data_IF_129589441196
#
_entry.id   IF_129589441196
#
_cell.length_a   1.000
_cell.length_b   1.000
_cell.length_c   1.000
_cell.angle_alpha   90.00
_cell.angle_beta   90.00
_cell.angle_gamma   90.00
#
_symmetry.space_group_name_H-M   'P 1'
#
loop_
_entity.id
_entity.type
_entity.pdbx_description
1 polymer ?
#
# COMPACT_ATOMS: atom_id res chain seq x y z
N UNK A 1 -13.90 13.28 81.73
CA UNK A 1 -13.55 14.05 80.51
C UNK A 1 -13.01 13.36 79.98
N UNK A 2 -13.24 13.13 78.68
CA UNK A 2 -12.73 12.40 77.72
C UNK A 2 -11.95 12.98 76.72
N UNK A 3 -10.64 13.19 76.65
CA UNK A 3 -10.45 13.98 74.91
C UNK A 3 -9.66 12.91 73.92
N UNK A 4 -10.59 13.47 72.99
CA UNK A 4 -10.50 12.42 71.83
C UNK A 4 -9.98 13.32 71.05
N UNK A 5 -8.73 12.74 70.38
CA UNK A 5 -7.57 13.34 69.76
C UNK A 5 -7.83 12.77 68.23
N UNK A 6 -8.31 14.24 67.47
CA UNK A 6 -8.68 13.69 65.89
C UNK A 6 -6.86 13.79 65.09
N UNK A 7 -6.72 12.41 64.39
CA UNK A 7 -5.63 12.22 63.69
C UNK A 7 -6.45 12.94 62.19
N UNK A 8 -5.65 14.17 61.82
CA UNK A 8 -6.00 14.06 60.25
C UNK A 8 -5.19 13.48 59.93
N UNK A 9 -5.50 12.77 58.34
CA UNK A 9 -4.45 12.14 57.30
C UNK A 9 -4.71 12.79 56.47
N UNK A 10 -3.40 13.52 56.20
CA UNK A 10 -2.81 14.27 54.84
C UNK A 10 -3.01 13.66 53.67
N UNK A 11 -4.09 13.24 52.96
CA UNK A 11 -3.98 12.38 51.59
C UNK A 11 -3.07 13.61 50.66
N UNK A 12 -1.58 12.69 50.35
CA UNK A 12 -0.87 13.74 48.98
C UNK A 12 -1.44 13.26 47.80
N UNK A 13 -2.07 13.99 46.83
CA UNK A 13 -2.43 13.13 45.66
C UNK A 13 -1.45 13.78 44.83
N UNK A 14 -0.56 12.89 44.35
CA UNK A 14 0.26 12.66 43.08
C UNK A 14 -0.39 13.00 41.85
N UNK A 15 -0.52 13.95 41.76
CA UNK A 15 -1.02 14.33 40.14
C UNK A 15 0.40 14.13 39.29
N UNK A 16 -0.21 12.66 38.51
CA UNK A 16 1.07 12.37 37.45
C UNK A 16 0.34 13.38 36.12
N UNK A 17 1.37 14.11 35.81
CA UNK A 17 0.90 15.29 34.47
C UNK A 17 1.15 14.15 33.69
N UNK A 18 1.03 14.19 32.98
CA UNK A 18 0.86 13.46 31.71
C UNK A 18 1.00 14.39 30.70
N UNK A 19 2.45 15.11 29.98
CA UNK A 19 2.66 15.74 29.46
C UNK A 19 2.32 15.66 28.26
N UNK A 20 1.60 15.62 27.31
CA UNK A 20 1.18 15.80 26.15
C UNK A 20 2.04 16.10 25.66
N UNK A 21 3.39 15.87 25.29
CA UNK A 21 4.18 16.37 24.12
C UNK A 21 3.10 17.41 23.37
N UNK A 22 3.34 18.49 22.57
CA UNK A 22 3.07 19.33 21.51
C UNK A 22 3.15 18.62 20.51
N UNK A 23 2.03 18.46 19.58
CA UNK A 23 2.45 18.05 17.81
C UNK A 23 3.29 18.24 17.17
N UNK A 24 3.91 20.07 17.79
CA UNK A 24 4.55 20.65 16.91
C UNK A 24 6.30 20.15 17.11
N UNK A 25 6.68 19.18 18.09
CA UNK A 25 7.57 18.89 18.27
C UNK A 25 8.23 17.39 17.87
N UNK A 26 7.11 16.64 17.58
CA UNK A 26 7.53 15.24 17.26
C UNK A 26 7.92 15.38 15.41
N UNK A 27 9.03 14.35 15.70
CA UNK A 27 9.55 13.71 13.87
C UNK A 27 8.10 13.53 13.00
N UNK A 28 8.40 14.43 12.04
CA UNK A 28 7.35 14.36 11.00
C UNK A 28 8.15 13.94 9.70
N UNK A 29 7.11 12.36 9.01
CA UNK A 29 7.43 12.00 7.97
C UNK A 29 6.44 12.21 6.96
N UNK A 30 6.68 12.28 5.40
CA UNK A 30 5.69 12.72 4.72
C UNK A 30 6.03 11.56 3.62
N UNK A 31 4.87 10.98 2.64
CA UNK A 31 4.68 9.85 1.85
C UNK A 31 4.45 10.40 0.80
N UNK A 32 4.80 9.79 -0.11
CA UNK A 32 4.17 9.99 -1.68
C UNK A 32 2.72 9.73 -2.11
N UNK A 33 2.58 7.80 -0.73
CA UNK A 33 0.80 8.36 -1.13
C UNK A 33 0.38 7.17 0.15
N UNK A 34 -0.69 6.83 -0.23
CA UNK A 34 -1.64 6.44 1.39
C UNK A 34 -1.47 4.85 2.10
N UNK A 35 -0.64 3.87 1.09
CA UNK A 35 -0.47 2.84 1.37
C UNK A 35 0.57 2.75 1.88
N UNK A 36 1.60 3.70 1.49
CA UNK A 36 3.47 3.47 2.55
C UNK A 36 3.01 4.47 3.47
N UNK A 37 2.18 5.48 3.47
CA UNK A 37 2.16 6.19 4.54
C UNK A 37 1.48 5.24 5.77
N UNK A 38 0.46 3.98 5.62
CA UNK A 38 0.11 3.37 6.67
C UNK A 38 0.90 2.42 7.40
N UNK A 39 2.14 1.94 6.30
CA UNK A 39 3.06 1.14 6.50
C UNK A 39 3.86 2.06 7.50
N UNK A 40 4.46 3.08 7.58
CA UNK A 40 5.12 4.22 7.70
C UNK A 40 4.38 4.35 9.28
N UNK A 41 3.34 4.88 9.38
CA UNK A 41 2.68 4.91 10.37
C UNK A 41 2.71 3.84 11.55
N UNK A 42 2.31 2.72 10.66
CA UNK A 42 2.17 1.38 11.68
C UNK A 42 4.10 1.30 12.56
N UNK A 43 4.68 1.51 11.71
CA UNK A 43 6.18 1.61 12.05
C UNK A 43 6.75 2.57 13.26
N UNK A 44 6.08 4.09 13.08
CA UNK A 44 6.26 4.91 13.65
C UNK A 44 5.47 4.96 15.46
N UNK A 45 4.16 4.19 15.20
CA UNK A 45 3.52 4.53 16.57
C UNK A 45 3.27 5.66 16.68
N UNK A 46 3.08 6.02 17.96
CA UNK A 46 2.84 7.35 18.52
C UNK A 46 4.45 7.97 18.63
N UNK A 47 5.65 8.12 18.02
CA UNK A 47 7.01 8.28 18.02
C UNK A 47 7.37 8.87 16.80
N UNK A 48 6.07 9.24 15.86
CA UNK A 48 6.11 9.98 14.70
C UNK A 48 5.23 10.35 14.31
N UNK A 49 5.08 11.67 12.92
CA UNK A 49 3.37 12.19 12.56
C UNK A 49 3.91 11.49 10.85
N UNK A 50 3.03 10.74 10.60
CA UNK A 50 3.25 10.32 9.01
C UNK A 50 2.03 11.21 8.36
N UNK A 51 2.18 11.57 6.94
CA UNK A 51 1.05 12.34 6.52
C UNK A 51 1.37 11.72 4.84
N UNK A 52 0.48 11.56 4.22
CA UNK A 52 0.40 11.20 2.77
C UNK A 52 0.43 12.37 1.67
N UNK A 53 0.87 12.69 0.57
CA UNK A 53 0.80 13.71 -0.31
C UNK A 53 -0.49 13.20 -0.79
N UNK A 54 -0.63 12.22 -1.47
CA UNK A 54 -1.94 12.00 -2.14
C UNK A 54 -2.68 11.52 -1.20
N UNK A 55 -4.21 11.17 -1.70
CA UNK A 55 -5.34 11.63 -0.76
C UNK A 55 -5.72 9.96 -0.94
N UNK A 56 -6.68 9.81 -0.20
CA UNK A 56 -7.17 8.14 0.19
C UNK A 56 -8.12 8.13 -1.81
N UNK A 57 -8.14 7.13 -1.92
CA UNK A 57 -8.71 6.84 -3.19
C UNK A 57 -8.41 7.56 -4.76
N UNK A 58 -6.86 8.50 -4.78
CA UNK A 58 -6.40 8.96 -5.70
C UNK A 58 -5.75 8.04 -6.36
N UNK A 59 -5.31 7.94 -7.99
CA UNK A 59 -4.48 7.16 -8.63
C UNK A 59 -3.26 8.25 -8.52
N UNK A 60 -2.20 7.58 -8.65
CA UNK A 60 -1.00 7.94 -8.16
C UNK A 60 0.30 7.88 -8.94
N UNK A 61 0.13 7.23 -10.46
CA UNK A 61 1.25 7.41 -11.51
C UNK A 61 1.19 8.88 -12.00
N UNK A 62 -0.05 8.97 -12.43
CA UNK A 62 -0.45 10.44 -12.89
C UNK A 62 -0.58 11.21 -12.28
N UNK A 63 -0.61 11.55 -10.62
CA UNK A 63 -0.46 12.57 -10.26
C UNK A 63 0.10 14.35 -10.27
N UNK A 64 -0.51 15.09 -10.35
CA UNK A 64 -0.26 16.19 -10.01
C UNK A 64 -0.11 17.01 -8.90
N UNK A 65 0.86 17.51 -8.45
CA UNK A 65 1.66 17.58 -7.41
C UNK A 65 0.95 19.58 -7.14
N UNK A 66 -0.02 19.65 -5.96
CA UNK A 66 -0.42 21.20 -5.54
C UNK A 66 0.57 22.03 -4.78
N UNK A 67 0.71 23.46 -4.96
CA UNK A 67 1.78 23.94 -4.23
C UNK A 67 1.60 23.73 -2.95
N UNK A 68 0.20 23.24 -1.81
CA UNK A 68 0.18 23.03 -0.42
C UNK A 68 0.69 21.67 -0.24
N UNK A 69 1.09 20.39 -1.40
CA UNK A 69 1.63 19.51 -1.42
C UNK A 69 3.29 19.82 -1.35
N UNK A 70 3.43 20.58 -2.02
CA UNK A 70 4.95 21.42 -1.65
C UNK A 70 5.10 21.78 -0.03
N UNK A 71 4.49 22.47 0.15
CA UNK A 71 4.54 22.59 1.61
C UNK A 71 4.54 21.68 2.59
N UNK A 72 3.97 20.81 2.46
CA UNK A 72 3.65 19.95 3.48
C UNK A 72 4.90 19.29 3.30
N UNK A 73 5.70 18.98 2.23
CA UNK A 73 7.00 18.00 2.34
C UNK A 73 7.98 18.86 2.70
N UNK A 74 8.60 20.11 2.32
CA UNK A 74 9.21 21.35 2.95
C UNK A 74 9.46 21.19 4.63
N UNK A 75 7.86 21.22 5.34
CA UNK A 75 7.89 21.44 6.91
C UNK A 75 8.18 19.38 7.32
N UNK A 76 8.72 18.60 6.20
CA UNK A 76 8.93 17.10 6.69
C UNK A 76 10.19 17.22 7.43
N UNK A 77 10.72 16.31 7.99
CA UNK A 77 11.85 16.00 8.82
C UNK A 77 12.62 14.88 7.87
N UNK A 78 11.39 13.80 7.16
CA UNK A 78 12.20 12.52 6.29
C UNK A 78 10.87 12.82 5.18
N UNK A 79 11.01 12.08 3.99
CA UNK A 79 10.44 11.69 2.70
C UNK A 79 10.32 10.47 2.14
N UNK A 80 9.21 9.87 2.33
CA UNK A 80 9.28 8.35 1.83
C UNK A 80 8.64 7.87 0.75
N UNK A 81 9.48 7.61 -0.21
CA UNK A 81 9.10 7.18 -1.56
C UNK A 81 9.11 5.75 -2.14
N UNK A 82 8.09 5.56 -3.23
CA UNK A 82 8.51 4.15 -3.55
C UNK A 82 9.74 3.70 -4.33
N UNK A 83 9.95 4.62 -5.41
CA UNK A 83 10.87 4.40 -6.74
C UNK A 83 10.14 3.64 -7.60
N UNK A 84 11.25 2.77 -8.39
CA UNK A 84 10.57 2.18 -9.46
C UNK A 84 9.37 2.74 -10.73
N UNK A 85 10.15 3.86 -10.86
CA UNK A 85 9.52 5.02 -11.66
C UNK A 85 8.04 5.09 -11.01
N UNK A 86 7.56 5.21 -9.93
CA UNK A 86 6.07 5.14 -9.92
C UNK A 86 5.68 6.73 -9.81
N UNK A 87 6.31 6.97 -8.96
CA UNK A 87 6.12 8.93 -8.61
C UNK A 87 7.04 9.65 -9.80
N UNK A 88 6.89 9.34 -11.19
CA UNK A 88 7.93 10.28 -12.44
C UNK A 88 7.55 11.99 -11.56
N UNK A 89 6.29 12.13 -11.87
CA UNK A 89 6.14 13.40 -10.71
C UNK A 89 7.07 14.14 -9.99
N UNK A 90 7.18 12.83 -9.04
CA UNK A 90 7.98 13.34 -7.63
C UNK A 90 8.96 13.72 -7.82
N UNK A 91 9.97 13.15 -9.04
CA UNK A 91 11.63 13.40 -9.31
C UNK A 91 11.30 15.08 -9.84
N UNK A 92 10.68 15.46 -10.10
CA UNK A 92 10.25 16.74 -10.59
C UNK A 92 10.03 17.84 -9.16
N UNK A 93 9.47 17.18 -8.58
CA UNK A 93 8.69 17.68 -7.05
C UNK A 93 9.79 18.21 -5.85
N UNK A 94 10.72 17.07 -6.03
CA UNK A 94 12.01 16.39 -5.46
C UNK A 94 13.12 17.66 -5.65
N UNK A 95 13.13 18.33 -6.82
CA UNK A 95 14.23 19.56 -7.21
C UNK A 95 14.25 20.58 -6.33
N UNK A 96 12.58 21.22 -5.92
CA UNK A 96 12.39 21.98 -4.91
C UNK A 96 12.53 21.18 -3.17
N UNK A 97 12.82 19.99 -3.26
CA UNK A 97 13.09 19.81 -1.69
C UNK A 97 14.38 19.46 -1.44
N UNK A 98 15.67 19.85 -1.59
CA UNK A 98 16.78 19.39 -1.98
C UNK A 98 17.36 18.98 -0.51
N UNK A 99 16.63 19.84 0.45
CA UNK A 99 17.24 20.27 2.05
C UNK A 99 16.58 19.09 2.70
N UNK A 100 15.51 18.15 2.27
CA UNK A 100 14.96 17.47 3.08
C UNK A 100 15.80 16.09 2.33
N UNK A 101 15.58 15.04 3.78
CA UNK A 101 16.32 13.75 3.61
C UNK A 101 15.20 13.04 2.83
N UNK A 102 15.82 11.56 2.37
CA UNK A 102 14.40 10.63 1.84
C UNK A 102 15.09 9.89 1.63
N UNK A 103 14.21 8.53 1.46
CA UNK A 103 14.34 7.10 1.62
C UNK A 103 13.24 6.65 0.30
N UNK A 104 14.40 5.44 -0.42
CA UNK A 104 13.52 4.82 -1.40
C UNK A 104 13.15 3.82 -0.55
N UNK A 105 11.67 3.22 -0.85
CA UNK A 105 11.06 1.94 -0.04
C UNK A 105 11.51 0.75 -0.97
N UNK A 106 11.84 0.48 -2.02
CA UNK A 106 11.81 -0.22 -2.59
C UNK A 106 13.48 -0.87 -2.84
N UNK A 107 14.03 -0.23 -2.60
CA UNK A 107 16.37 -0.58 -2.62
C UNK A 107 15.68 -1.78 -1.86
N UNK A 108 16.30 -2.68 -2.57
CA UNK A 108 16.89 -4.02 -2.16
C UNK A 108 15.80 -5.03 -2.58
N UNK A 109 14.92 -4.71 -3.31
CA UNK A 109 13.63 -5.77 -4.23
C UNK A 109 14.70 -5.44 -5.04
N UNK A 110 14.28 -7.27 -5.94
CA UNK A 110 14.52 -6.97 -7.13
C UNK A 110 13.27 -6.79 -8.24
N UNK A 111 13.13 -6.37 -9.37
CA UNK A 111 12.03 -5.44 -9.75
C UNK A 111 11.41 -6.48 -10.70
N UNK A 112 10.38 -6.88 -10.92
CA UNK A 112 10.10 -7.82 -12.19
C UNK A 112 9.59 -6.72 -13.30
N UNK A 113 9.84 -7.08 -14.32
CA UNK A 113 9.58 -6.66 -15.31
C UNK A 113 8.07 -6.31 -15.82
N UNK A 114 7.70 -5.10 -16.38
CA UNK A 114 6.71 -5.10 -17.16
C UNK A 114 6.86 -5.85 -18.78
N UNK A 115 5.76 -6.95 -19.09
CA UNK A 115 5.97 -7.94 -20.22
C UNK A 115 5.37 -6.88 -21.32
N UNK A 116 5.01 -5.93 -21.75
CA UNK A 116 4.19 -5.60 -22.87
C UNK A 116 3.69 -4.23 -22.48
N UNK A 117 3.27 -3.44 -24.00
CA UNK A 117 3.06 -2.45 -24.44
C UNK A 117 4.39 -1.71 -24.44
N UNK A 118 4.21 -0.03 -23.89
CA UNK A 118 5.44 0.98 -24.42
C UNK A 118 6.32 0.87 -23.13
N UNK A 119 5.88 0.47 -21.52
CA UNK A 119 6.72 0.06 -20.93
C UNK A 119 7.14 -1.21 -20.68
N UNK A 120 7.25 -1.87 -21.54
CA UNK A 120 8.11 -3.58 -21.88
C UNK A 120 9.79 -3.46 -21.40
N UNK A 121 9.98 -3.86 -20.71
CA UNK A 121 11.15 -3.96 -19.68
C UNK A 121 11.44 -2.90 -18.91
N UNK A 122 10.42 -1.83 -18.54
CA UNK A 122 10.77 -1.12 -17.10
C UNK A 122 10.35 -2.12 -16.15
N UNK A 123 10.66 -1.35 -15.02
CA UNK A 123 10.46 -1.70 -13.75
C UNK A 123 8.94 -1.76 -13.09
N UNK A 124 7.98 -3.04 -13.16
CA UNK A 124 7.13 -2.87 -12.28
C UNK A 124 6.97 -2.16 -10.95
N UNK A 125 6.55 -1.18 -10.20
CA UNK A 125 6.77 -0.45 -9.58
C UNK A 125 5.84 -1.26 -8.31
N UNK A 126 4.48 -2.07 -8.20
CA UNK A 126 3.83 -2.41 -7.40
C UNK A 126 3.84 -3.24 -6.40
N UNK A 127 5.35 -3.14 -6.41
CA UNK A 127 6.49 -4.11 -5.15
C UNK A 127 5.82 -4.33 -3.68
N UNK A 128 4.70 -3.19 -3.49
CA UNK A 128 4.28 -3.85 -1.95
C UNK A 128 3.18 -4.45 -1.97
N UNK A 129 2.32 -5.81 -3.09
CA UNK A 129 1.72 -6.43 -2.73
C UNK A 129 2.09 -8.20 -3.33
N UNK A 130 3.59 -7.67 -3.09
CA UNK A 130 4.51 -9.22 -2.11
C UNK A 130 4.53 -9.05 -0.74
N UNK A 131 4.23 -10.51 -0.34
CA UNK A 131 4.57 -10.54 1.14
C UNK A 131 6.08 -9.89 1.31
N UNK A 132 6.90 -10.85 0.38
CA UNK A 132 8.53 -10.87 0.90
C UNK A 132 8.76 -9.20 0.29
N UNK A 133 8.66 -8.50 -0.41
CA UNK A 133 8.64 -7.25 -0.86
C UNK A 133 7.91 -6.17 0.76
N UNK A 134 6.99 -6.82 0.92
CA UNK A 134 6.63 -6.06 2.33
C UNK A 134 7.03 -5.88 3.36
N UNK A 135 7.67 -6.52 3.86
CA UNK A 135 8.74 -6.77 4.87
C UNK A 135 9.93 -6.03 4.77
N UNK A 136 10.59 -6.18 3.33
CA UNK A 136 11.76 -5.08 2.85
C UNK A 136 11.17 -3.78 3.21
N UNK A 137 10.14 -2.98 2.92
CA UNK A 137 9.44 -1.74 3.07
C UNK A 137 9.57 -1.68 4.09
N UNK A 138 8.87 -2.43 5.10
CA UNK A 138 8.91 -2.40 6.47
C UNK A 138 10.41 -2.02 6.81
N UNK A 139 11.26 -2.71 6.94
CA UNK A 139 12.57 -2.63 7.12
C UNK A 139 13.60 -1.31 6.28
N UNK A 140 13.08 -0.73 5.37
CA UNK A 140 13.41 0.23 4.94
C UNK A 140 13.09 1.73 5.65
N UNK A 141 11.40 1.36 5.88
CA UNK A 141 11.15 2.79 7.03
C UNK A 141 11.74 2.67 8.06
N UNK A 142 11.96 1.40 8.62
CA UNK A 142 12.59 1.50 10.14
C UNK A 142 13.78 2.28 10.13
N UNK A 143 14.58 1.75 8.87
CA UNK A 143 16.14 2.24 8.98
C UNK A 143 16.17 3.31 8.81
N UNK A 144 15.24 4.09 7.90
CA UNK A 144 14.93 5.37 7.64
C UNK A 144 14.75 6.28 8.48
N UNK A 145 13.80 5.88 9.89
CA UNK A 145 12.98 6.75 10.93
C UNK A 145 14.87 6.42 11.94
N UNK A 146 14.86 5.39 12.18
CA UNK A 146 16.05 4.78 13.14
C UNK A 146 17.49 6.29 12.61
N UNK A 147 17.93 6.24 11.62
CA UNK A 147 18.84 7.47 11.12
C UNK A 147 18.29 8.78 11.21
N UNK A 148 17.24 9.14 11.00
CA UNK A 148 16.66 10.62 11.13
C UNK A 148 16.43 10.95 12.74
N UNK A 149 15.84 10.01 13.32
CA UNK A 149 15.32 10.05 15.21
C UNK A 149 15.57 9.17 15.82
N UNK A 150 16.76 9.14 16.06
CA UNK A 150 17.53 7.50 16.50
C UNK A 150 17.28 7.86 18.05
N UNK A 151 16.37 8.78 18.83
CA UNK A 151 16.46 8.91 20.08
C UNK A 151 15.13 8.00 20.45
N UNK A 152 14.08 7.81 19.04
CA UNK A 152 13.18 6.90 18.98
C UNK A 152 13.66 5.57 18.54
N UNK A 153 14.53 4.98 18.25
CA UNK A 153 14.66 3.99 17.11
C UNK A 153 14.15 2.40 17.77
N UNK A 154 14.84 2.44 19.36
CA UNK A 154 14.06 0.82 20.09
C UNK A 154 12.39 0.95 19.77
N UNK A 155 11.50 2.13 19.77
CA UNK A 155 10.08 1.84 19.21
C UNK A 155 10.06 1.36 17.78
N UNK A 156 10.70 2.00 16.96
CA UNK A 156 10.92 1.55 15.45
C UNK A 156 11.19 0.29 15.47
N UNK A 157 12.18 0.17 15.81
CA UNK A 157 12.28 -1.59 15.53
C UNK A 157 11.37 -2.60 16.06
N UNK A 158 10.96 -2.18 17.45
CA UNK A 158 9.87 -2.92 18.22
C UNK A 158 8.85 -2.99 17.11
N UNK A 159 7.68 -2.15 16.87
CA UNK A 159 7.00 -2.02 15.81
C UNK A 159 6.91 -2.55 14.52
N UNK A 160 8.61 -2.34 13.95
CA UNK A 160 8.54 -3.02 12.68
C UNK A 160 8.64 -4.82 12.67
N UNK A 161 9.05 -4.80 13.50
CA UNK A 161 9.01 -6.28 13.69
C UNK A 161 7.58 -7.09 14.65
N UNK A 162 6.88 -6.25 15.04
CA UNK A 162 5.48 -6.95 14.99
C UNK A 162 4.75 -6.82 14.05
N UNK A 163 5.33 -5.32 13.35
CA UNK A 163 4.28 -5.50 11.76
C UNK A 163 4.36 -5.86 11.01
N UNK A 164 5.54 -6.51 10.65
CA UNK A 164 6.33 -8.14 9.74
C UNK A 164 5.55 -9.35 10.18
N UNK A 165 5.46 -9.22 11.66
CA UNK A 165 4.33 -10.43 12.45
C UNK A 165 2.96 -10.66 11.06
N UNK A 166 2.48 -9.81 11.37
CA UNK A 166 0.78 -9.33 11.49
C UNK A 166 0.99 -9.44 9.83
N UNK A 167 1.89 -8.69 9.08
CA UNK A 167 1.72 -8.83 7.97
C UNK A 167 1.66 -10.62 7.67
N UNK A 168 2.55 -10.65 7.53
CA UNK A 168 2.79 -12.20 7.42
C UNK A 168 1.50 -13.51 7.67
N UNK A 169 1.30 -12.93 9.17
CA UNK A 169 -0.16 -13.53 9.52
C UNK A 169 -1.11 -13.55 8.75
N UNK A 170 -1.39 -11.65 8.18
CA UNK A 170 -2.09 -11.82 7.41
C UNK A 170 -2.60 -12.78 5.95
N UNK A 171 -1.20 -12.89 5.12
CA UNK A 171 -1.44 -13.31 4.07
C UNK A 171 -1.22 -14.89 4.55
N UNK A 172 -0.54 -15.46 5.10
CA UNK A 172 -0.52 -16.80 4.81
C UNK A 172 -1.31 -17.84 4.82
N UNK A 173 -2.63 -17.45 5.19
CA UNK A 173 -4.10 -18.57 5.64
C UNK A 173 -4.77 -18.06 3.83
N UNK A 174 -4.89 -16.98 3.47
CA UNK A 174 -5.06 -16.20 2.11
C UNK A 174 -4.46 -17.23 0.79
N UNK A 175 -3.18 -17.27 1.15
CA UNK A 175 -2.05 -17.68 0.15
C UNK A 175 -2.49 -19.60 0.00
N UNK A 176 -2.78 -19.82 0.82
CA UNK A 176 -3.18 -21.11 1.36
C UNK A 176 -4.67 -21.33 0.03
N UNK A 177 -5.62 -20.72 0.60
CA UNK A 177 -6.67 -20.52 -0.34
C UNK A 177 -6.54 -20.85 -1.80
N UNK A 178 -5.83 -19.76 -2.13
CA UNK A 178 -5.68 -19.95 -3.41
C UNK A 178 -4.76 -21.10 -4.14
N UNK A 179 -3.63 -21.01 -3.14
CA UNK A 179 -3.05 -22.29 -4.14
C UNK A 179 -3.68 -23.95 -4.01
N UNK A 180 -4.89 -23.78 -3.30
CA UNK A 180 -5.54 -24.92 -2.86
C UNK A 180 -6.57 -24.47 -4.53
N UNK A 181 -6.81 -23.66 -5.23
CA UNK A 181 -6.91 -23.56 -6.66
C UNK A 181 -6.09 -24.93 -7.75
N UNK A 182 -6.38 -25.56 -8.51
CA UNK A 182 -5.71 -25.92 -9.31
C UNK A 182 -5.12 -25.19 -10.29
N UNK A 183 -3.52 -25.32 -10.44
CA UNK A 183 -2.66 -24.32 -10.76
C UNK A 183 -3.05 -23.73 -12.58
N UNK A 184 -3.96 -24.60 -13.32
CA UNK A 184 -4.43 -24.40 -14.96
C UNK A 184 -5.73 -23.22 -14.37
N UNK A 185 -6.28 -22.92 -13.02
CA UNK A 185 -7.24 -22.20 -12.81
C UNK A 185 -6.74 -21.00 -12.22
N UNK A 186 -5.85 -20.67 -11.79
CA UNK A 186 -5.20 -19.75 -11.08
C UNK A 186 -4.54 -18.35 -12.14
N UNK A 187 -5.95 -18.01 -12.51
CA UNK A 187 -5.81 -16.70 -13.36
C UNK A 187 -6.09 -15.41 -12.60
N UNK A 188 -5.53 -14.52 -12.83
CA UNK A 188 -5.83 -12.96 -11.94
C UNK A 188 -5.81 -12.33 -13.36
N UNK A 189 -7.06 -11.69 -14.04
CA UNK A 189 -7.31 -10.59 -14.80
C UNK A 189 -7.47 -9.70 -14.12
N UNK A 190 -6.79 -8.54 -14.26
CA UNK A 190 -7.05 -7.41 -13.95
C UNK A 190 -7.34 -6.16 -15.00
N UNK A 191 -7.28 -4.69 -14.19
CA UNK A 191 -7.16 -3.46 -15.48
C UNK A 191 -5.98 -3.32 -15.74
N UNK A 192 -5.04 -2.90 -14.76
CA UNK A 192 -3.71 -2.82 -14.92
C UNK A 192 -3.25 -4.19 -14.18
N UNK A 193 -1.70 -3.96 -14.78
CA UNK A 193 -0.25 -4.63 -14.70
C UNK A 193 0.14 -4.70 -12.80
N UNK A 194 -0.64 -4.55 -11.88
CA UNK A 194 -0.65 -4.20 -10.79
C UNK A 194 -0.10 -5.22 -10.05
N UNK A 195 -0.62 -6.26 -10.29
CA UNK A 195 -0.34 -7.49 -9.27
C UNK A 195 0.54 -8.55 -9.79
N UNK A 196 1.27 -7.83 -10.56
CA UNK A 196 2.78 -9.35 -10.79
C UNK A 196 3.32 -10.11 -9.96
N UNK A 197 3.67 -8.90 -8.76
CA UNK A 197 4.11 -9.38 -7.37
C UNK A 197 3.35 -10.85 -6.64
N UNK A 198 2.09 -9.99 -6.67
CA UNK A 198 1.52 -11.07 -6.06
C UNK A 198 0.97 -12.57 -6.66
N UNK A 199 0.95 -12.13 -7.62
CA UNK A 199 0.92 -13.25 -9.26
C UNK A 199 1.47 -13.87 -8.90
N UNK A 200 3.33 -13.96 -9.19
CA UNK A 200 4.40 -14.47 -8.48
C UNK A 200 4.24 -15.40 -7.46
N UNK A 201 3.78 -14.61 -6.42
CA UNK A 201 4.41 -15.32 -4.31
C UNK A 201 3.27 -16.34 -4.66
N UNK A 202 2.00 -15.81 -5.53
CA UNK A 202 0.64 -17.26 -5.62
C UNK A 202 0.65 -18.04 -6.65
N UNK A 203 1.59 -18.05 -7.07
CA UNK A 203 1.64 -19.35 -8.11
C UNK A 203 0.68 -19.12 -8.91
N UNK A 204 0.35 -17.75 -9.63
CA UNK A 204 -1.22 -17.27 -10.37
C UNK A 204 -0.40 -17.19 -11.69
N UNK A 205 -1.37 -17.19 -13.05
CA UNK A 205 -1.25 -16.60 -14.02
C UNK A 205 -1.62 -15.07 -14.16
N UNK A 206 -0.78 -14.10 -14.89
CA UNK A 206 -1.66 -12.64 -14.42
C UNK A 206 -1.39 -12.46 -16.17
N UNK A 207 -3.33 -11.98 -16.43
CA UNK A 207 -3.44 -11.38 -17.68
C UNK A 207 -4.08 -10.03 -17.10
N UNK A 208 -3.83 -8.72 -17.69
CA UNK A 208 -4.46 -7.24 -17.75
C UNK A 208 -4.36 -6.40 -18.96
N UNK A 209 -5.55 -5.78 -19.19
CA UNK A 209 -5.69 -4.78 -19.96
C UNK A 209 -4.69 -3.86 -20.42
N UNK A 210 -4.49 -2.98 -19.62
CA UNK A 210 -3.25 -2.51 -19.46
C UNK A 210 -2.26 -2.38 -18.80
N UNK A 211 -0.75 -2.07 -18.78
CA UNK A 211 0.34 -2.14 -18.05
C UNK A 211 0.27 -1.11 -16.69
N UNK A 212 0.09 0.19 -16.83
CA UNK A 212 0.10 1.05 -16.18
C UNK A 212 -1.28 1.81 -16.02
N UNK A 213 -1.64 2.41 -15.56
CA UNK A 213 -2.29 3.48 -14.95
C UNK A 213 -2.01 4.99 -15.55
N UNK A 214 -0.95 5.27 -16.41
CA UNK A 214 -0.46 6.78 -16.64
C UNK A 214 -0.68 7.44 -18.03
N UNK A 215 -1.49 6.69 -18.37
CA UNK A 215 -1.49 7.57 -19.90
C UNK A 215 -3.05 7.22 -20.48
N UNK A 216 -3.54 5.85 -20.52
CA UNK A 216 -4.33 5.19 -21.23
C UNK A 216 -5.44 4.33 -20.84
N UNK A 217 -6.35 3.85 -20.49
CA UNK A 217 -7.66 3.02 -20.09
C UNK A 217 -8.02 1.93 -21.34
N UNK A 218 -6.86 0.98 -21.69
CA UNK A 218 -7.55 0.07 -22.78
C UNK A 218 -7.75 0.42 -23.79
N UNK A 219 -6.81 0.22 -24.97
CA UNK A 219 -7.24 0.60 -26.41
C UNK A 219 -8.22 -0.87 -26.42
N UNK A 220 -8.96 -0.80 -27.88
CA UNK A 220 -9.95 -1.61 -27.97
C UNK A 220 -8.89 -2.86 -28.59
N UNK A 221 -8.28 -2.99 -29.07
CA UNK A 221 -6.86 -3.98 -29.06
C UNK A 221 -6.40 -4.77 -27.96
N UNK A 222 -5.69 -4.27 -26.80
CA UNK A 222 -6.12 -4.17 -25.48
C UNK A 222 -6.94 -5.26 -25.07
N UNK A 223 -8.28 -4.88 -25.32
CA UNK A 223 -9.53 -5.30 -24.49
C UNK A 223 -9.72 -6.14 -25.28
N UNK A 224 -9.59 -6.56 -26.86
CA UNK A 224 -10.04 -7.72 -27.53
C UNK A 224 -8.70 -8.65 -27.18
N UNK A 225 -7.67 -8.78 -26.89
CA UNK A 225 -6.74 -9.39 -26.49
C UNK A 225 -7.20 -9.86 -25.42
N UNK A 226 -7.71 -9.49 -24.45
CA UNK A 226 -7.96 -10.05 -22.99
C UNK A 226 -9.02 -10.80 -23.00
N UNK A 227 -10.18 -10.50 -23.92
CA UNK A 227 -11.55 -11.37 -24.05
C UNK A 227 -10.85 -12.46 -25.26
N UNK A 228 -9.82 -12.38 -25.47
CA UNK A 228 -9.28 -14.12 -26.45
C UNK A 228 -9.19 -14.76 -25.69
N UNK A 229 -7.91 -14.23 -24.73
CA UNK A 229 -7.34 -15.20 -23.57
C UNK A 229 -8.54 -15.85 -22.94
N UNK A 230 -9.18 -14.55 -22.25
CA UNK A 230 -10.29 -15.15 -21.28
C UNK A 230 -10.70 -16.66 -22.03
N UNK A 231 -11.37 -16.24 -23.15
CA UNK A 231 -12.08 -17.34 -24.12
C UNK A 231 -11.30 -18.38 -23.80
N UNK A 232 -10.24 -18.11 -24.68
CA UNK A 232 -9.83 -20.01 -25.31
C UNK A 232 -8.94 -20.39 -23.84
N UNK A 233 -8.90 -19.64 -22.53
CA UNK A 233 -8.70 -20.15 -21.60
C UNK A 233 -9.82 -21.21 -20.67
N UNK A 234 -10.88 -20.90 -20.79
CA UNK A 234 -12.26 -20.79 -19.85
C UNK A 234 -12.02 -20.01 -18.33
N UNK A 235 -11.65 -18.90 -18.39
CA UNK A 235 -10.91 -18.16 -17.59
C UNK A 235 -12.29 -17.59 -16.78
N UNK A 236 -13.18 -18.09 -15.49
CA UNK A 236 -13.85 -17.59 -14.49
C UNK A 236 -14.29 -16.35 -14.20
N UNK A 237 -13.31 -15.61 -13.75
CA UNK A 237 -13.31 -14.43 -13.28
C UNK A 237 -12.33 -13.15 -13.90
N UNK A 238 -12.97 -12.18 -13.95
CA UNK A 238 -12.41 -10.99 -13.91
C UNK A 238 -12.50 -9.77 -13.20
N UNK A 239 -11.57 -8.94 -12.30
CA UNK A 239 -11.34 -7.92 -11.53
C UNK A 239 -10.81 -6.46 -12.03
N UNK A 240 -11.23 -5.55 -11.70
CA UNK A 240 -10.40 -3.99 -11.96
C UNK A 240 -10.19 -3.16 -10.26
N UNK A 241 -9.19 -2.50 -10.98
CA UNK A 241 -8.76 -1.35 -9.47
C UNK A 241 -10.07 -0.48 -9.13
N UNK A 242 -10.10 0.13 -7.68
CA UNK A 242 -10.59 1.00 -7.07
C UNK A 242 -10.15 2.19 -8.07
N UNK A 243 -9.04 2.40 -8.19
CA UNK A 243 -8.84 3.97 -8.34
C UNK A 243 -8.74 4.23 -10.13
N UNK A 244 -9.60 2.90 -11.00
CA UNK A 244 -9.51 3.25 -11.90
C UNK A 244 -11.18 3.32 -12.78
N UNK A 245 -11.70 2.97 -14.03
CA UNK A 245 -13.02 2.67 -14.75
C UNK A 245 -13.17 1.28 -14.57
N UNK A 246 -14.29 0.97 -13.99
CA UNK A 246 -14.55 -0.34 -14.15
C UNK A 246 -15.02 -1.28 -15.29
N UNK A 247 -15.51 0.10 -16.30
CA UNK A 247 -16.19 -0.73 -17.24
C UNK A 247 -15.48 -1.79 -18.41
N UNK A 248 -14.27 -1.40 -18.57
CA UNK A 248 -13.53 -2.44 -19.62
C UNK A 248 -13.33 -3.45 -18.96
N UNK A 249 -13.28 -3.75 -17.54
CA UNK A 249 -13.20 -5.16 -17.49
C UNK A 249 -14.80 -6.01 -17.31
N UNK A 250 -15.70 -5.08 -16.66
CA UNK A 250 -17.06 -5.06 -17.29
C UNK A 250 -18.10 -5.74 -18.80
N UNK A 251 -16.55 -5.17 -19.13
CA UNK A 251 -16.94 -5.64 -20.80
C UNK A 251 -16.33 -6.98 -20.97
N UNK A 252 -15.32 -7.04 -20.89
CA UNK A 252 -14.49 -8.42 -20.59
C UNK A 252 -15.67 -9.42 -20.49
N UNK A 253 -16.33 -9.03 -19.03
CA UNK A 253 -17.05 -10.34 -18.39
C UNK A 253 -17.99 -10.34 -19.61
N UNK A 254 -19.11 -9.13 -19.89
CA UNK A 254 -19.95 -10.14 -20.54
C UNK A 254 -20.13 -10.31 -21.91
N UNK A 255 -18.63 -9.83 -22.95
CA UNK A 255 -18.83 -11.00 -24.15
C UNK A 255 -18.08 -11.83 -24.28
N UNK A 256 -17.40 -12.41 -22.75
CA UNK A 256 -16.43 -13.86 -22.79
C UNK A 256 -17.90 -14.82 -21.64
N UNK A 257 -18.54 -14.02 -20.45
CA UNK A 257 -19.61 -14.93 -19.61
C UNK A 257 -18.52 -14.88 -18.62
N UNK A 258 -17.29 -14.77 -18.41
CA UNK A 258 -16.59 -14.35 -17.33
C UNK A 258 -17.25 -13.44 -16.14
N UNK A 259 -17.59 -14.08 -14.95
CA UNK A 259 -17.85 -13.29 -14.22
C UNK A 259 -17.15 -11.84 -13.73
N UNK A 260 -17.67 -10.44 -13.87
CA UNK A 260 -16.83 -9.34 -12.92
C UNK A 260 -17.18 -9.77 -11.42
N UNK A 261 -15.97 -10.67 -10.64
CA UNK A 261 -15.93 -10.69 -9.42
C UNK A 261 -15.57 -9.65 -8.49
N UNK A 262 -15.27 -8.43 -8.92
CA UNK A 262 -15.18 -7.18 -7.52
C UNK A 262 -14.03 -6.58 -7.93
N UNK A 263 -14.35 -5.48 -7.24
CA UNK A 263 -13.20 -4.74 -7.29
C UNK A 263 -12.12 -4.59 -6.31
N UNK A 264 -10.44 -4.04 -6.69
CA UNK A 264 -9.43 -5.16 -5.79
C UNK A 264 -8.85 -3.51 -5.52
N UNK A 265 -7.68 -3.08 -5.00
CA UNK A 265 -7.10 -2.14 -4.44
C UNK A 265 -5.71 -2.74 -3.86
N UNK A 266 -4.80 -1.66 -5.26
CA UNK A 266 -3.61 -1.55 -5.14
C UNK A 266 -3.03 -0.15 -4.78
N UNK A 267 -3.33 0.78 -5.54
CA UNK A 267 -2.61 1.87 -5.60
C UNK A 267 -2.69 3.03 -4.45
N UNK A 268 -3.85 2.50 -3.82
CA UNK A 268 -4.42 3.52 -2.47
C UNK A 268 -5.73 2.89 -1.51
N UNK A 269 -5.11 3.09 -0.58
CA UNK A 269 -5.79 3.38 1.14
C UNK A 269 -7.74 4.09 0.37
N UNK A 270 -8.31 3.43 1.12
CA UNK A 270 -9.85 4.59 1.01
C UNK A 270 -9.99 5.21 2.68
N UNK A 271 -11.11 6.17 2.66
CA UNK A 271 -11.16 6.80 3.93
C UNK A 271 -11.51 5.86 5.14
N UNK A 272 -11.39 6.23 6.68
CA UNK A 272 -11.64 5.51 7.23
C UNK A 272 -12.52 5.05 7.50
N UNK A 273 -13.47 4.96 7.08
CA UNK A 273 -15.05 4.77 6.51
C UNK A 273 -14.99 3.50 6.34
N UNK A 274 -14.10 3.57 4.93
CA UNK A 274 -14.05 2.59 3.60
C UNK A 274 -13.80 1.17 4.07
N UNK A 275 -13.70 0.18 2.80
CA UNK A 275 -13.35 -1.36 2.99
C UNK A 275 -12.25 -1.62 3.02
N UNK A 276 -10.78 -0.33 3.09
CA UNK A 276 -9.85 -0.76 2.73
C UNK A 276 -8.51 0.29 3.70
N UNK A 277 -8.99 1.08 5.06
CA UNK A 277 -8.59 1.90 5.55
C UNK A 277 -7.36 1.60 5.41
N UNK A 278 -6.71 0.02 5.47
CA UNK A 278 -5.31 0.52 6.19
C UNK A 278 -4.21 -0.71 5.04
N UNK A 279 -3.26 -0.95 5.17
CA UNK A 279 -2.35 -1.73 4.39
C UNK A 279 -2.90 -3.31 4.54
N UNK A 280 -3.27 -3.43 5.87
CA UNK A 280 -3.61 -5.01 6.05
C UNK A 280 -4.85 -5.32 5.65
N UNK A 281 -5.99 -4.09 5.52
CA UNK A 281 -7.11 -4.05 5.11
C UNK A 281 -6.90 -4.35 3.52
N UNK A 282 -5.81 -3.83 2.48
CA UNK A 282 -5.87 -3.78 1.00
C UNK A 282 -5.39 -4.93 0.73
N UNK A 283 -4.62 -5.54 1.34
CA UNK A 283 -3.62 -7.26 1.47
C UNK A 283 -5.05 -8.11 1.43
N UNK A 284 -5.97 -7.97 2.23
CA UNK A 284 -7.02 -9.09 3.18
C UNK A 284 -8.18 -8.84 1.67
N UNK A 285 -8.29 -7.83 1.83
CA UNK A 285 -9.94 -7.82 0.95
C UNK A 285 -9.10 -7.56 -0.61
N UNK A 286 -8.22 -7.24 -0.93
CA UNK A 286 -8.00 -7.87 -2.20
C UNK A 286 -8.01 -9.50 -2.43
N UNK A 287 -6.74 -9.77 -1.53
CA UNK A 287 -6.82 -11.73 -1.90
C UNK A 287 -8.07 -12.41 -1.99
N UNK A 288 -8.99 -11.66 -0.65
CA UNK A 288 -10.32 -12.20 0.06
C UNK A 288 -10.75 -12.20 -1.42
N UNK A 289 -11.16 -11.55 -2.38
CA UNK A 289 -11.98 -10.69 -3.60
C UNK A 289 -11.14 -12.21 -4.22
N UNK A 290 -9.51 -12.44 -5.12
CA UNK A 290 -8.91 -12.74 -5.66
C UNK A 290 -9.71 -14.10 -5.39
N UNK A 291 -9.54 -14.91 -4.14
CA UNK A 291 -9.97 -16.01 -3.70
C UNK A 291 -11.33 -16.80 -4.11
N UNK A 292 -12.04 -15.95 -4.11
CA UNK A 292 -14.02 -15.94 -4.36
C UNK A 292 -13.92 -16.14 -5.94
N UNK A 293 -13.50 -15.29 -6.65
CA UNK A 293 -13.93 -14.98 -7.83
C UNK A 293 -13.21 -16.52 -9.06
N UNK A 294 -12.13 -16.76 -7.53
CA UNK A 294 -11.82 -18.34 -8.25
C UNK A 294 -12.38 -19.29 -7.96
N UNK A 295 -13.26 -19.68 -6.96
CA UNK A 295 -14.12 -20.51 -6.86
C UNK A 295 -15.38 -20.54 -6.81
N UNK A 296 -15.76 -19.39 -7.38
CA UNK A 296 -17.56 -19.33 -8.11
C UNK A 296 -17.73 -19.88 -9.51
#
# INVERSE_FOLDING_TARGET
MKMIKRFSTVVCAVALSSTAMADEDRFKAVTTFTVIADMAQNVAGDAAIVESITKAGAEIHGYQPTPRDIIRAQDADLILWNGLNLELWFEQFFRNLSDVPSATLSDGIEPLSISSGEYNGKPNPHAWMSLESALIYVDNIRDAFVAHDPENAATYEANAEAYKAEISATIAPLREQILAVPVEQRWLVSCEGAFSYLARDFDMQELYLWPINADSQGTPQQVRRVIDTVRDNEIPAVFCESTVSQSPAQQVARETGATYAGMLYVDSLTAADGPVPTYLDLLRVTTETIAAGLTE
#
